data_IF_177631093820
#
_entry.id   IF_177631093820
#
_cell.length_a   1.000
_cell.length_b   1.000
_cell.length_c   1.000
_cell.angle_alpha   90.00
_cell.angle_beta   90.00
_cell.angle_gamma   90.00
#
_symmetry.space_group_name_H-M   'P 1'
#
loop_
_entity.id
_entity.type
_entity.pdbx_description
1 polymer ?
#
# COMPACT_ATOMS: atom_id res chain seq x y z
N UNK A 1 -46.39 -6.51 22.41
CA UNK A 1 -45.33 -6.06 22.71
C UNK A 1 -44.33 -6.89 21.73
N UNK A 2 -43.78 -6.43 20.80
CA UNK A 2 -42.47 -5.97 20.39
C UNK A 2 -42.42 -4.91 19.13
N UNK A 3 -41.53 -3.76 19.00
CA UNK A 3 -41.68 -2.97 17.78
C UNK A 3 -40.73 -3.00 17.39
N UNK A 4 -41.44 -3.36 15.35
CA UNK A 4 -40.54 -3.11 14.36
C UNK A 4 -39.42 -2.15 14.90
N UNK A 5 -38.37 -3.02 14.79
CA UNK A 5 -36.94 -1.95 14.85
C UNK A 5 -36.97 -1.27 13.15
N UNK A 6 -37.61 -0.02 13.04
CA UNK A 6 -37.64 0.48 11.43
C UNK A 6 -35.86 0.74 11.68
N UNK A 7 -35.34 -0.01 10.75
CA UNK A 7 -33.91 0.79 10.49
C UNK A 7 -34.24 2.28 9.73
N UNK A 8 -33.81 3.19 10.21
CA UNK A 8 -34.18 4.23 9.79
C UNK A 8 -33.73 4.32 8.60
N UNK A 9 -34.58 4.97 7.74
CA UNK A 9 -33.77 5.09 6.13
C UNK A 9 -32.66 5.82 6.44
N UNK A 10 -31.59 5.46 5.89
CA UNK A 10 -30.06 6.12 6.14
C UNK A 10 -30.23 6.99 4.72
N UNK A 11 -30.29 8.58 4.94
CA UNK A 11 -30.55 9.33 4.41
C UNK A 11 -30.18 9.29 2.70
N UNK A 12 -30.47 8.95 1.49
CA UNK A 12 -29.74 8.57 0.09
C UNK A 12 -29.47 9.73 -0.27
N UNK A 13 -28.76 10.46 0.30
CA UNK A 13 -28.09 11.70 -0.15
C UNK A 13 -26.42 11.43 -0.02
N UNK A 14 -26.03 10.71 -0.41
CA UNK A 14 -24.63 10.01 -1.07
C UNK A 14 -24.50 10.24 -2.20
N UNK A 15 -23.74 10.89 -2.73
CA UNK A 15 -23.34 11.27 -4.19
C UNK A 15 -22.63 9.95 -3.98
N UNK A 16 -23.12 8.76 -5.10
CA UNK A 16 -22.45 8.05 -5.05
C UNK A 16 -21.39 7.77 -5.91
N UNK A 17 -20.43 8.38 -6.07
CA UNK A 17 -19.07 8.49 -6.48
C UNK A 17 -18.36 7.14 -5.99
N UNK A 18 -19.20 6.25 -6.10
CA UNK A 18 -18.52 4.83 -5.65
C UNK A 18 -17.81 4.52 -7.06
N UNK A 19 -16.54 4.90 -7.34
CA UNK A 19 -16.10 4.20 -8.24
C UNK A 19 -16.01 2.41 -7.90
N UNK A 20 -16.54 1.44 -8.27
CA UNK A 20 -16.14 0.06 -8.62
C UNK A 20 -14.85 -0.48 -8.10
N UNK A 21 -14.24 -1.28 -7.72
CA UNK A 21 -13.18 -1.80 -7.45
C UNK A 21 -12.67 -2.35 -9.23
N UNK A 22 -13.52 -2.71 -10.07
CA UNK A 22 -14.07 -2.96 -11.32
C UNK A 22 -13.28 -2.30 -12.38
N UNK A 23 -13.69 -0.78 -12.31
CA UNK A 23 -13.74 0.32 -13.11
C UNK A 23 -12.15 0.96 -12.40
N UNK A 24 -11.66 0.96 -11.47
CA UNK A 24 -10.25 0.71 -11.18
C UNK A 24 -9.44 0.12 -11.42
N UNK A 25 -9.56 -1.34 -12.27
CA UNK A 25 -8.40 -3.05 -12.50
C UNK A 25 -8.76 -3.27 -11.78
N UNK A 26 -8.99 -4.04 -10.08
CA UNK A 26 -9.07 -4.36 -9.34
C UNK A 26 -10.26 -5.41 -8.73
N UNK A 27 -9.81 -6.25 -8.56
CA UNK A 27 -11.06 -7.54 -8.03
C UNK A 27 -10.74 -8.02 -6.56
N UNK A 28 -10.99 -8.48 -5.81
CA UNK A 28 -11.16 -9.32 -4.38
C UNK A 28 -11.13 -11.30 -5.38
N UNK A 29 -9.74 -11.61 -4.60
CA UNK A 29 -9.72 -12.56 -4.80
C UNK A 29 -10.30 -14.01 -4.12
N UNK A 30 -10.27 -15.02 -4.14
CA UNK A 30 -11.35 -16.40 -3.66
C UNK A 30 -10.63 -16.17 -1.56
N UNK A 31 -9.48 -15.98 -1.64
CA UNK A 31 -9.12 -15.63 -0.38
C UNK A 31 -8.69 -14.06 0.49
N UNK A 32 -10.25 -13.58 0.03
CA UNK A 32 -10.08 -12.06 0.36
C UNK A 32 -9.00 -10.77 0.02
N UNK A 33 -7.86 -11.17 -0.85
CA UNK A 33 -6.66 -10.35 -1.26
C UNK A 33 -7.51 -9.41 -2.23
N UNK A 34 -6.84 -8.38 -2.30
CA UNK A 34 -6.94 -7.36 -3.33
C UNK A 34 -6.23 -7.57 -4.77
N UNK A 35 -6.57 -8.44 -5.66
CA UNK A 35 -6.14 -8.42 -6.98
C UNK A 35 -6.24 -8.30 -8.45
N UNK A 36 -5.31 -7.78 -9.40
CA UNK A 36 -5.59 -6.91 -10.65
C UNK A 36 -7.14 -8.37 -11.16
N UNK A 37 -7.84 -7.87 -12.01
CA UNK A 37 -8.78 -7.97 -12.98
C UNK A 37 -8.17 -9.45 -13.58
N UNK A 38 -7.30 -9.69 -14.22
CA UNK A 38 -6.67 -10.79 -14.45
C UNK A 38 -6.10 -11.79 -13.23
N UNK A 39 -6.21 -11.45 -12.40
CA UNK A 39 -5.98 -12.73 -11.10
C UNK A 39 -4.39 -12.56 -10.50
N UNK A 40 -3.79 -11.75 -11.00
CA UNK A 40 -2.54 -11.20 -10.72
C UNK A 40 -2.19 -10.27 -9.61
N UNK A 41 -1.45 -10.90 -8.82
CA UNK A 41 -1.06 -10.04 -7.48
C UNK A 41 -0.35 -8.65 -8.23
N UNK A 42 -1.06 -7.71 -7.11
CA UNK A 42 -0.86 -6.09 -7.43
C UNK A 42 0.73 -6.28 -6.37
N UNK A 43 1.70 -6.09 -7.48
CA UNK A 43 3.09 -5.92 -6.73
C UNK A 43 2.80 -4.71 -5.98
N UNK A 44 3.41 -5.22 -4.37
CA UNK A 44 3.75 -3.95 -3.45
C UNK A 44 4.83 -2.96 -4.09
N UNK A 45 5.48 -3.20 -4.73
CA UNK A 45 6.88 -2.57 -5.17
C UNK A 45 7.21 -2.13 -6.36
N UNK A 46 6.44 -1.49 -6.80
CA UNK A 46 6.46 -0.85 -8.57
C UNK A 46 7.73 1.05 -8.44
N UNK A 47 7.15 1.70 -7.42
CA UNK A 47 7.49 3.09 -7.73
C UNK A 47 8.08 3.86 -6.23
N UNK A 48 7.65 3.09 -5.19
CA UNK A 48 8.44 3.89 -3.69
C UNK A 48 9.66 2.95 -3.55
N UNK A 49 9.43 2.24 -3.65
CA UNK A 49 11.17 1.14 -3.54
C UNK A 49 11.31 1.12 -4.59
N UNK A 50 11.66 1.41 -5.26
CA UNK A 50 12.73 1.94 -7.35
C UNK A 50 13.01 3.05 -6.31
N UNK A 51 12.01 4.58 -6.41
CA UNK A 51 12.26 5.47 -5.90
C UNK A 51 13.67 5.75 -4.59
N UNK A 52 13.54 4.30 -3.71
CA UNK A 52 13.94 4.78 -2.50
C UNK A 52 15.42 4.19 -3.01
N UNK A 53 15.63 3.28 -3.77
CA UNK A 53 16.78 2.49 -4.03
C UNK A 53 17.49 3.95 -5.16
N UNK A 54 17.20 3.95 -5.66
CA UNK A 54 17.69 5.65 -6.29
C UNK A 54 17.81 6.78 -5.61
N UNK A 55 17.85 6.95 -4.06
CA UNK A 55 18.17 8.34 -4.05
C UNK A 55 19.61 7.78 -3.22
N UNK A 56 19.85 9.16 -3.43
CA UNK A 56 21.21 9.55 -3.40
C UNK A 56 21.23 10.08 -1.99
N UNK A 57 22.36 10.35 -0.84
CA UNK A 57 23.08 10.93 -0.04
C UNK A 57 22.62 12.92 -0.51
N UNK A 58 21.96 13.16 0.39
CA UNK A 58 21.29 14.61 -0.18
C UNK A 58 20.45 14.92 -0.91
N UNK A 59 19.48 13.94 -1.74
CA UNK A 59 18.78 14.18 -1.70
C UNK A 59 17.68 14.77 -1.12
N UNK A 60 16.71 15.58 -2.28
CA UNK A 60 15.67 16.66 -0.96
C UNK A 60 14.58 15.28 -1.33
N UNK A 61 14.37 15.28 -0.03
CA UNK A 61 12.97 14.30 1.06
C UNK A 61 11.46 14.98 0.22
N UNK A 62 10.71 14.00 0.35
CA UNK A 62 9.39 14.74 0.39
C UNK A 62 9.27 15.68 1.66
N UNK A 63 7.92 16.75 1.15
CA UNK A 63 7.66 17.40 2.33
C UNK A 63 6.62 16.38 3.74
N UNK A 64 6.75 16.92 4.78
CA UNK A 64 5.49 16.15 5.20
C UNK A 64 6.57 15.67 6.57
N UNK A 65 5.33 15.51 7.75
CA UNK A 65 6.19 15.11 9.14
C UNK A 65 6.89 14.11 9.40
N UNK A 66 6.51 13.17 8.10
CA UNK A 66 7.17 11.64 7.98
C UNK A 66 8.78 11.69 7.87
N UNK A 67 9.05 13.02 7.04
CA UNK A 67 10.39 13.34 6.41
C UNK A 67 11.09 14.31 7.41
N UNK A 68 10.51 15.14 7.92
CA UNK A 68 11.04 15.95 8.60
C UNK A 68 12.75 15.40 9.51
N UNK A 69 12.93 16.42 9.47
CA UNK A 69 14.52 16.05 9.77
C UNK A 69 15.72 14.31 9.25
N UNK A 70 14.81 13.76 8.72
CA UNK A 70 15.44 12.12 7.65
C UNK A 70 16.01 13.29 6.64
N UNK A 71 17.65 12.66 6.67
CA UNK A 71 18.34 12.31 5.17
C UNK A 71 17.98 11.50 4.42
N UNK A 72 17.91 11.82 3.00
CA UNK A 72 18.07 11.26 2.05
C UNK A 72 19.13 9.83 1.84
N UNK A 73 18.54 8.58 1.59
CA UNK A 73 19.54 8.07 1.17
C UNK A 73 19.58 6.45 0.91
N UNK A 74 20.07 5.08 0.88
CA UNK A 74 20.24 4.33 0.57
C UNK A 74 19.87 3.35 2.13
N UNK A 75 18.58 2.26 2.00
CA UNK A 75 18.39 2.00 3.58
C UNK A 75 19.62 1.24 4.06
N UNK A 76 19.77 1.61 5.63
CA UNK A 76 21.05 0.97 5.80
C UNK A 76 20.56 -0.56 5.87
N UNK A 77 21.92 -1.45 5.67
CA UNK A 77 22.24 -2.66 5.08
C UNK A 77 22.90 -3.00 6.34
N UNK A 78 22.81 -3.99 7.25
CA UNK A 78 23.46 -4.34 8.60
C UNK A 78 23.82 -5.65 7.86
N UNK A 79 25.24 -6.09 7.62
CA UNK A 79 25.51 -7.48 7.64
C UNK A 79 26.18 -8.40 8.59
N UNK A 80 25.78 -9.25 9.23
CA UNK A 80 26.12 -9.83 9.79
C UNK A 80 27.70 -10.62 9.45
N UNK A 81 28.57 -11.16 10.06
CA UNK A 81 29.72 -11.90 9.70
C UNK A 81 29.55 -13.04 9.13
N UNK A 82 28.22 -13.77 9.66
CA UNK A 82 27.68 -14.91 9.42
C UNK A 82 27.25 -15.25 8.01
N UNK A 83 27.22 -13.97 7.07
CA UNK A 83 26.49 -13.66 6.11
C UNK A 83 27.37 -14.40 4.72
N UNK A 84 28.44 -14.78 5.18
CA UNK A 84 29.85 -15.18 3.93
C UNK A 84 29.88 -16.62 4.67
N UNK A 85 29.21 -17.16 5.68
CA UNK A 85 29.74 -18.64 5.50
C UNK A 85 28.71 -19.41 4.85
N UNK A 86 29.57 -19.41 3.36
CA UNK A 86 28.92 -20.56 2.43
C UNK A 86 29.87 -21.66 2.94
N UNK A 87 29.99 -22.88 3.06
CA UNK A 87 30.89 -23.79 3.40
C UNK A 87 30.76 -24.17 1.64
N UNK A 88 32.25 -24.84 1.52
CA UNK A 88 32.61 -25.42 0.24
C UNK A 88 33.02 -26.80 0.88
#
# INVERSE_FOLDING_TARGET
>A
MNPILEFSEFNRNIISVTQSLRDLGFKIDDNGKLVRLDGSRIKNYAAEKEWIGKLKHGDRLPRGKFFRNKKAGKPLVIVDEFHDFNWK
#
